data_IF_096954435715
#
_entry.id   IF_096954435715
#
_cell.length_a   1.000
_cell.length_b   1.000
_cell.length_c   1.000
_cell.angle_alpha   90.00
_cell.angle_beta   90.00
_cell.angle_gamma   90.00
#
_symmetry.space_group_name_H-M   'P 1'
#
loop_
_entity.id
_entity.type
_entity.pdbx_description
1 polymer ?
#
# COMPACT_ATOMS: atom_id res chain seq x y z
N UNK A 1 9.77 -21.05 -1.33
CA UNK A 1 9.05 -21.33 -3.03
C UNK A 1 9.05 -20.46 -4.00
N UNK A 2 9.44 -19.17 -3.37
CA UNK A 2 9.84 -18.58 -5.32
C UNK A 2 10.85 -18.84 -5.77
N UNK A 3 11.92 -19.14 -5.51
CA UNK A 3 13.14 -19.66 -6.18
C UNK A 3 13.00 -20.72 -7.46
N UNK A 4 11.75 -21.51 -7.14
CA UNK A 4 11.45 -22.73 -8.28
C UNK A 4 10.64 -22.15 -9.43
N UNK A 5 10.01 -20.59 -9.12
CA UNK A 5 9.20 -20.35 -10.14
C UNK A 5 10.07 -19.20 -10.87
N UNK A 6 11.10 -18.60 -10.70
CA UNK A 6 11.95 -17.43 -11.12
C UNK A 6 12.88 -17.98 -12.31
N UNK A 7 13.16 -19.29 -12.53
CA UNK A 7 13.53 -20.23 -13.92
C UNK A 7 12.71 -20.28 -15.44
N UNK A 8 11.52 -20.17 -14.36
CA UNK A 8 10.42 -20.46 -15.78
C UNK A 8 9.59 -18.76 -15.69
N UNK A 9 10.10 -17.63 -14.74
CA UNK A 9 9.80 -16.02 -15.45
C UNK A 9 11.18 -15.67 -16.55
N UNK A 10 12.18 -16.04 -15.85
CA UNK A 10 13.59 -15.95 -17.15
C UNK A 10 13.42 -16.31 -18.26
N UNK A 11 11.99 -17.27 -18.23
CA UNK A 11 12.22 -17.58 -19.78
C UNK A 11 11.68 -16.51 -20.96
N UNK A 12 10.70 -15.71 -20.40
CA UNK A 12 10.17 -15.07 -20.72
C UNK A 12 10.90 -13.85 -21.48
N UNK A 13 10.87 -13.24 -22.66
CA UNK A 13 11.15 -11.88 -23.23
C UNK A 13 10.81 -10.73 -21.97
N UNK A 14 9.13 -10.74 -21.91
CA UNK A 14 8.92 -9.55 -20.77
C UNK A 14 8.33 -9.97 -19.67
N UNK A 15 8.31 -9.20 -18.48
CA UNK A 15 8.07 -9.27 -16.91
C UNK A 15 7.19 -8.56 -16.51
N UNK A 16 5.86 -8.25 -16.58
CA UNK A 16 4.99 -7.47 -15.90
C UNK A 16 4.82 -7.52 -14.56
N UNK A 17 5.05 -6.89 -13.52
CA UNK A 17 4.54 -6.93 -12.22
C UNK A 17 3.69 -5.76 -11.81
N UNK A 18 2.28 -6.61 -11.00
CA UNK A 18 1.34 -5.61 -10.26
C UNK A 18 2.07 -4.85 -9.24
N UNK A 19 0.86 -3.93 -8.98
CA UNK A 19 2.02 -2.72 -7.41
C UNK A 19 2.13 -3.25 -6.43
N UNK A 20 0.24 -2.84 -5.63
CA UNK A 20 0.08 -3.49 -4.40
C UNK A 20 -0.63 -4.74 -4.14
N UNK A 21 -0.08 -4.96 -3.37
CA UNK A 21 -0.08 -6.43 -2.40
C UNK A 21 1.01 -7.61 -3.31
N UNK A 22 1.91 -6.61 -4.13
CA UNK A 22 2.96 -7.52 -5.23
C UNK A 22 4.12 -7.17 -4.85
N UNK A 23 4.44 -6.23 -5.60
CA UNK A 23 5.69 -5.23 -5.38
C UNK A 23 5.75 -4.45 -3.97
N UNK A 24 4.78 -3.61 -3.58
CA UNK A 24 4.41 -2.84 -2.85
C UNK A 24 3.55 -3.37 -1.61
N UNK A 25 3.58 -3.15 -0.39
CA UNK A 25 2.78 -3.55 0.66
C UNK A 25 2.60 -2.36 1.39
N UNK A 26 0.94 -2.22 1.98
CA UNK A 26 0.80 -1.58 3.12
C UNK A 26 1.01 -1.76 4.69
N UNK A 27 1.37 -1.07 5.46
CA UNK A 27 1.61 -1.51 6.70
C UNK A 27 0.14 -1.49 7.41
N UNK A 28 -1.61 -1.00 6.71
CA UNK A 28 -2.28 -1.12 7.34
C UNK A 28 -2.92 -1.94 6.98
N UNK A 29 -4.02 -2.64 7.48
CA UNK A 29 -4.56 -4.29 7.58
C UNK A 29 -5.58 -4.40 6.30
N UNK A 30 -6.25 -3.32 6.12
CA UNK A 30 -6.97 -2.82 4.90
C UNK A 30 -6.59 -1.65 3.77
N UNK A 31 -7.02 -1.80 2.80
CA UNK A 31 -6.45 -0.33 2.18
C UNK A 31 -7.15 0.99 2.42
N UNK A 32 -8.34 0.46 2.63
CA UNK A 32 -9.56 1.10 2.99
C UNK A 32 -9.24 1.80 4.57
N UNK A 33 -8.06 1.07 5.15
CA UNK A 33 -7.80 1.65 6.89
C UNK A 33 -6.88 3.20 6.75
N UNK A 34 -6.53 3.62 5.38
CA UNK A 34 -5.51 4.62 4.87
C UNK A 34 -6.99 5.67 5.10
N UNK A 35 -8.22 5.47 5.09
CA UNK A 35 -8.97 6.58 5.05
C UNK A 35 -9.82 7.29 6.83
N UNK A 36 -9.60 5.78 7.13
CA UNK A 36 -9.04 6.18 9.26
C UNK A 36 -8.02 7.45 9.59
N UNK A 37 -6.83 6.82 8.72
CA UNK A 37 -5.65 7.38 9.02
C UNK A 37 -5.84 9.14 8.28
N UNK A 38 -6.33 9.45 7.37
CA UNK A 38 -6.67 10.31 6.91
C UNK A 38 -7.73 11.25 7.99
N UNK A 39 -8.68 10.89 8.17
CA UNK A 39 -9.81 11.43 9.01
C UNK A 39 -9.17 12.01 10.93
N UNK A 40 -8.12 11.19 10.80
CA UNK A 40 -7.27 11.87 12.25
C UNK A 40 -6.28 12.60 12.07
N UNK A 41 -5.68 12.48 10.75
CA UNK A 41 -4.99 13.39 10.04
C UNK A 41 -5.67 15.06 9.88
N UNK A 42 -6.76 15.26 9.51
CA UNK A 42 -7.66 16.14 9.25
C UNK A 42 -7.81 16.49 10.67
N UNK A 43 -8.73 16.15 11.24
CA UNK A 43 -9.05 16.00 13.04
C UNK A 43 -8.05 16.52 13.73
N UNK A 44 -6.84 16.11 13.70
CA UNK A 44 -5.72 16.69 14.40
C UNK A 44 -5.38 18.37 13.59
N UNK A 45 -5.46 18.55 12.50
CA UNK A 45 -5.23 20.01 11.94
C UNK A 45 -6.01 20.89 12.37
N UNK A 46 -7.29 20.60 12.16
CA UNK A 46 -8.40 21.44 12.89
C UNK A 46 -9.02 21.28 14.33
N UNK A 47 -8.21 21.07 15.08
CA UNK A 47 -8.56 20.54 16.19
C UNK A 47 -9.36 20.79 17.75
N UNK A 48 -9.65 22.31 17.06
CA UNK A 48 -10.31 23.22 18.07
C UNK A 48 -11.36 23.77 17.44
N UNK A 49 -12.05 23.30 15.96
CA UNK A 49 -13.01 23.88 15.54
C UNK A 49 -13.82 23.05 15.37
N UNK A 50 -15.20 23.90 15.15
CA UNK A 50 -16.64 22.87 14.93
C UNK A 50 -15.90 22.14 13.37
N UNK A 51 -15.24 21.92 12.90
CA UNK A 51 -14.83 21.60 11.16
C UNK A 51 -14.25 20.14 11.30
N UNK A 52 -14.29 19.38 12.55
CA UNK A 52 -14.09 17.92 12.44
C UNK A 52 -14.74 17.17 11.83
N UNK A 53 -14.50 16.32 11.03
CA UNK A 53 -14.98 15.40 9.96
C UNK A 53 -15.36 14.12 11.06
N UNK A 54 -16.37 13.33 10.54
CA UNK A 54 -16.61 12.09 11.27
C UNK A 54 -17.55 10.96 9.84
N UNK A 55 -16.94 9.65 9.96
CA UNK A 55 -17.55 8.78 9.30
C UNK A 55 -16.88 9.03 7.76
N UNK A 56 -15.44 9.28 7.59
CA UNK A 56 -14.73 9.73 6.44
C UNK A 56 -14.38 8.92 5.22
N UNK A 57 -14.23 7.19 6.34
CA UNK A 57 -13.91 5.99 5.44
C UNK A 57 -15.27 5.39 5.14
N UNK A 58 -16.33 5.75 5.47
CA UNK A 58 -17.58 5.21 4.39
C UNK A 58 -18.18 5.97 3.88
N UNK A 59 -17.92 7.43 4.08
CA UNK A 59 -17.91 8.12 2.83
C UNK A 59 -16.78 8.12 1.54
N UNK A 60 -15.90 7.56 1.83
CA UNK A 60 -14.77 8.01 0.73
C UNK A 60 -15.17 6.36 -0.24
N UNK A 61 -15.75 5.45 0.47
CA UNK A 61 -15.46 4.33 -0.49
C UNK A 61 -16.93 4.18 -0.78
N UNK A 62 -17.85 4.87 -0.29
CA UNK A 62 -18.89 5.30 -1.28
C UNK A 62 -19.30 6.22 -2.40
N UNK A 63 -18.46 7.17 -2.18
CA UNK A 63 -17.86 8.03 -2.82
C UNK A 63 -17.32 7.00 -4.05
N UNK A 64 -16.26 6.43 -3.76
CA UNK A 64 -15.98 5.37 -5.18
C UNK A 64 -16.64 4.60 -5.67
N UNK A 65 -17.29 3.84 -4.84
CA UNK A 65 -18.75 2.70 -5.38
C UNK A 65 -20.15 3.92 -6.64
N UNK A 66 -20.06 4.48 -6.22
CA UNK A 66 -20.78 6.05 -7.38
C UNK A 66 -20.26 6.23 -8.42
N UNK A 67 -18.76 6.39 -8.29
CA UNK A 67 -17.60 6.95 -9.50
C UNK A 67 -17.71 5.68 -10.26
N UNK A 68 -17.45 4.35 -9.52
CA UNK A 68 -17.27 3.21 -10.45
C UNK A 68 -18.68 2.64 -11.32
N UNK A 69 -19.72 3.06 -10.51
CA UNK A 69 -21.30 2.76 -11.07
C UNK A 69 -21.38 3.66 -12.31
N UNK A 70 -21.00 5.18 -12.57
CA UNK A 70 -21.16 6.34 -13.98
C UNK A 70 -19.58 5.69 -15.12
N UNK A 71 -18.88 5.51 -14.36
CA UNK A 71 -17.56 5.27 -15.00
C UNK A 71 -17.25 3.62 -15.41
N UNK A 72 -17.10 3.19 -16.73
CA UNK A 72 -17.15 2.18 -17.49
C UNK A 72 -15.70 1.22 -17.15
N UNK A 73 -14.89 1.86 -17.37
CA UNK A 73 -13.50 2.11 -17.01
C UNK A 73 -12.73 2.12 -15.59
N UNK A 74 -11.65 2.70 -15.78
CA UNK A 74 -11.12 2.91 -14.23
C UNK A 74 -11.28 4.37 -13.95
N UNK A 75 -11.88 4.54 -12.89
CA UNK A 75 -11.91 5.92 -12.23
C UNK A 75 -10.62 6.53 -11.58
N UNK A 76 -10.61 7.80 -11.64
CA UNK A 76 -9.21 8.53 -11.18
C UNK A 76 -9.84 9.21 -9.63
N UNK A 77 -8.88 9.47 -8.98
CA UNK A 77 -9.08 10.34 -7.34
C UNK A 77 -10.29 11.41 -7.60
N UNK A 78 -9.30 12.18 -8.81
CA UNK A 78 -10.49 13.46 -8.65
C UNK A 78 -11.81 12.72 -9.66
N UNK A 79 -12.38 11.93 -9.86
CA UNK A 79 -13.33 12.02 -10.06
C UNK A 79 -14.38 10.94 -9.30
N UNK A 80 -13.77 9.98 -8.10
CA UNK A 80 -14.19 9.91 -6.91
C UNK A 80 -14.75 11.38 -6.17
N UNK A 81 -13.95 12.03 -5.57
CA UNK A 81 -13.55 13.27 -4.79
C UNK A 81 -15.35 14.23 -5.47
N UNK A 82 -15.83 13.64 -6.69
CA UNK A 82 -16.50 14.71 -7.08
C UNK A 82 -17.71 14.25 -6.40
N UNK A 83 -17.79 13.00 -5.58
CA UNK A 83 -19.04 12.51 -5.15
C UNK A 83 -18.98 12.45 -3.51
N UNK A 84 -18.02 13.18 -2.97
CA UNK A 84 -17.69 13.42 -1.57
C UNK A 84 -18.61 14.76 -1.60
N UNK A 85 -19.44 15.12 -0.43
CA UNK A 85 -20.21 16.06 0.06
C UNK A 85 -19.80 17.43 0.96
N UNK A 86 -18.59 17.50 0.48
CA UNK A 86 -18.06 18.45 1.55
C UNK A 86 -17.68 19.56 0.96
N UNK A 87 -16.66 21.12 1.25
CA UNK A 87 -16.92 22.47 0.19
C UNK A 87 -15.42 22.04 -0.51
N UNK A 88 -15.23 22.62 -1.53
CA UNK A 88 -14.15 21.93 -2.32
C UNK A 88 -12.68 22.11 -1.82
N UNK A 89 -12.57 23.41 -0.71
CA UNK A 89 -11.34 23.32 0.12
C UNK A 89 -11.00 22.13 0.62
N UNK A 90 -12.24 21.67 1.25
CA UNK A 90 -12.23 20.67 2.58
C UNK A 90 -11.92 19.37 1.46
N UNK A 91 -12.66 18.90 0.57
CA UNK A 91 -12.51 17.90 -0.53
C UNK A 91 -10.82 17.58 -0.73
N UNK A 92 -10.10 19.14 -1.12
CA UNK A 92 -9.06 19.17 -1.77
C UNK A 92 -8.15 18.78 -0.81
N UNK A 93 -8.09 19.27 0.76
CA UNK A 93 -7.56 18.87 1.41
C UNK A 93 -7.22 17.44 2.09
N UNK A 94 -8.75 17.13 1.72
CA UNK A 94 -8.52 15.35 2.37
C UNK A 94 -7.56 14.47 1.40
N UNK A 95 -8.23 15.06 0.07
CA UNK A 95 -7.42 14.57 -1.15
C UNK A 95 -6.24 14.37 -1.05
N UNK A 96 -5.62 15.54 -0.90
CA UNK A 96 -4.18 15.90 -0.26
C UNK A 96 -3.13 14.81 0.87
N UNK A 97 -4.02 15.14 1.71
CA UNK A 97 -3.89 14.02 2.94
C UNK A 97 -4.03 12.29 2.38
N UNK A 98 -4.80 12.19 1.96
CA UNK A 98 -5.04 10.54 0.94
C UNK A 98 -4.14 10.06 0.71
N UNK A 99 -3.25 11.45 -0.79
CA UNK A 99 -1.94 11.10 -1.66
C UNK A 99 -0.80 10.64 -0.51
N UNK A 100 -0.42 11.83 0.52
CA UNK A 100 0.11 11.78 1.41
C UNK A 100 0.11 10.43 2.07
N UNK A 101 -1.04 9.93 2.96
CA UNK A 101 -1.33 8.86 3.55
C UNK A 101 -0.70 7.58 2.94
N UNK A 102 -0.92 7.47 1.33
CA UNK A 102 -0.62 6.17 0.68
C UNK A 102 0.30 6.12 0.52
N UNK A 103 1.32 7.23 0.12
CA UNK A 103 2.66 7.15 -0.19
C UNK A 103 3.27 6.76 0.88
N UNK A 104 2.87 7.21 2.19
CA UNK A 104 3.90 7.17 3.72
C UNK A 104 3.53 5.56 4.12
N UNK A 105 2.21 5.08 4.28
CA UNK A 105 1.90 3.31 4.53
C UNK A 105 2.53 2.34 3.60
N UNK A 106 3.32 2.56 2.58
CA UNK A 106 3.31 1.94 1.26
C UNK A 106 5.06 1.64 1.81
N UNK A 107 5.42 0.05 2.13
CA UNK A 107 6.53 -0.67 2.05
C UNK A 107 6.80 -1.48 1.03
N UNK A 108 8.12 -1.77 0.65
CA UNK A 108 8.76 -2.63 -0.59
C UNK A 108 8.20 -4.21 0.13
N UNK A 109 7.48 -4.96 -0.96
CA UNK A 109 7.74 -6.59 -0.45
C UNK A 109 9.19 -7.09 -1.00
N UNK A 110 9.68 -6.86 -0.30
CA UNK A 110 11.55 -7.42 -0.24
C UNK A 110 11.67 -8.58 -0.98
N UNK A 111 10.87 -9.56 -0.42
CA UNK A 111 11.00 -10.81 -1.90
C UNK A 111 10.63 -10.96 -2.65
N UNK A 112 9.39 -9.76 -3.40
CA UNK A 112 9.42 -10.09 -4.91
C UNK A 112 10.52 -8.54 -5.48
N UNK A 113 10.40 -7.66 -4.85
CA UNK A 113 11.85 -6.90 -5.01
C UNK A 113 12.75 -7.66 -4.82
N UNK A 114 13.06 -8.59 -4.27
CA UNK A 114 14.48 -9.11 -5.01
C UNK A 114 14.17 -9.85 -6.31
N UNK A 115 12.85 -10.81 -6.49
CA UNK A 115 12.82 -11.22 -8.03
C UNK A 115 12.88 -10.27 -9.47
N UNK A 116 11.95 -8.96 -8.70
CA UNK A 116 12.17 -7.58 -9.88
C UNK A 116 13.69 -7.08 -10.05
N UNK A 117 14.10 -7.11 -9.25
CA UNK A 117 15.72 -6.78 -9.28
C UNK A 117 16.32 -8.03 -10.34
N UNK A 118 16.13 -9.61 -9.96
CA UNK A 118 17.31 -10.75 -10.68
C UNK A 118 16.15 -10.73 -11.51
N UNK A 119 15.07 -9.80 -12.05
CA UNK A 119 15.08 -9.65 -13.86
C UNK A 119 16.10 -8.78 -14.14
N UNK A 120 15.58 -7.81 -13.92
CA UNK A 120 16.63 -6.71 -14.32
C UNK A 120 18.03 -7.05 -14.43
N UNK A 121 18.62 -7.60 -13.41
CA UNK A 121 20.08 -8.57 -13.56
C UNK A 121 20.16 -9.37 -14.55
N UNK A 122 19.09 -10.03 -15.15
CA UNK A 122 19.25 -11.29 -16.25
C UNK A 122 18.58 -9.84 -17.70
N UNK A 123 18.55 -8.87 -17.38
CA UNK A 123 18.27 -8.12 -18.96
C UNK A 123 17.53 -8.11 -19.38
N UNK A 124 16.33 -8.91 -18.06
CA UNK A 124 14.45 -8.72 -18.71
C UNK A 124 14.22 -7.47 -19.09
N UNK A 125 13.22 -6.93 -19.73
CA UNK A 125 11.97 -6.02 -19.96
C UNK A 125 11.32 -6.32 -18.71
N UNK A 126 11.04 -5.37 -18.37
CA UNK A 126 10.62 -5.30 -16.99
C UNK A 126 9.56 -4.24 -16.88
N UNK A 127 8.07 -4.10 -16.83
CA UNK A 127 7.09 -3.26 -17.23
C UNK A 127 6.39 -3.29 -15.81
N UNK A 128 5.58 -2.50 -15.83
CA UNK A 128 4.57 -2.36 -13.83
C UNK A 128 3.01 -2.26 -14.61
N UNK A 129 2.47 -2.88 -14.45
CA UNK A 129 1.10 -3.11 -14.68
C UNK A 129 0.14 -2.92 -13.56
N UNK A 130 -0.85 -2.07 -13.21
CA UNK A 130 -1.71 -1.97 -12.01
C UNK A 130 -3.05 -1.13 -12.53
N UNK A 131 -3.68 -1.98 -12.07
CA UNK A 131 -5.62 -1.24 -12.21
C UNK A 131 -5.17 -0.32 -10.74
N UNK A 132 -5.36 1.06 -10.96
CA UNK A 132 -5.51 1.97 -9.39
C UNK A 132 -5.92 3.40 -10.11
N UNK A 133 -6.42 4.05 -9.30
CA UNK A 133 -6.95 5.15 -9.08
C UNK A 133 -6.12 6.25 -9.35
N UNK A 134 -5.03 6.29 -8.10
CA UNK A 134 -4.01 7.23 -7.94
C UNK A 134 -2.93 7.87 -9.34
N UNK A 135 -2.84 9.20 -8.86
CA UNK A 135 -2.53 9.67 -10.56
C UNK A 135 -0.96 9.35 -10.51
N UNK A 136 -0.11 8.97 -12.06
CA UNK A 136 1.10 8.63 -11.94
C UNK A 136 2.33 9.05 -11.13
N UNK A 137 2.17 9.97 -10.92
CA UNK A 137 3.28 10.68 -10.49
C UNK A 137 3.72 10.30 -8.82
N UNK A 138 2.48 10.17 -8.07
CA UNK A 138 2.37 9.35 -6.94
C UNK A 138 2.59 8.10 -6.82
N UNK A 139 2.32 7.44 -7.90
CA UNK A 139 2.84 5.75 -8.45
C UNK A 139 4.00 5.68 -8.56
N UNK A 140 4.76 6.93 -9.13
CA UNK A 140 6.24 7.36 -9.47
C UNK A 140 7.16 6.71 -8.08
N UNK A 141 6.45 7.94 -7.18
CA UNK A 141 6.96 8.48 -6.09
C UNK A 141 6.81 6.71 -4.54
N UNK A 142 5.85 6.59 -4.73
CA UNK A 142 5.97 5.42 -4.38
C UNK A 142 6.90 4.31 -4.59
N UNK A 143 6.55 4.34 -5.96
CA UNK A 143 7.92 3.10 -6.70
C UNK A 143 9.45 3.29 -6.06
N UNK A 144 9.42 4.81 -6.20
CA UNK A 144 10.99 5.13 -5.82
C UNK A 144 10.96 5.27 -4.75
N UNK A 145 10.45 5.72 -3.49
CA UNK A 145 10.74 4.94 -2.14
C UNK A 145 10.66 3.94 -1.61
N UNK A 146 10.17 3.04 -2.60
CA UNK A 146 10.12 1.30 -1.82
C UNK A 146 11.10 0.69 -2.71
N UNK A 147 12.41 1.63 -3.16
CA UNK A 147 13.48 1.42 -3.86
C UNK A 147 13.24 0.10 -5.25
N UNK A 148 11.99 0.78 -6.49
CA UNK A 148 11.40 0.07 -7.50
C UNK A 148 11.88 0.85 -8.24
N UNK A 149 13.42 0.65 -8.66
CA UNK A 149 13.46 1.50 -10.20
C UNK A 149 14.28 0.90 -11.29
N UNK A 150 14.17 1.56 -12.39
CA UNK A 150 15.17 0.84 -13.63
C UNK A 150 14.03 -0.50 -14.51
N UNK A 151 12.57 -0.52 -14.07
CA UNK A 151 11.30 -0.75 -15.07
C UNK A 151 11.28 0.09 -16.11
N UNK A 152 11.14 -0.31 -17.24
CA UNK A 152 11.07 0.27 -18.89
C UNK A 152 10.15 1.06 -18.66
N UNK A 153 8.42 0.71 -18.62
CA UNK A 153 7.42 1.38 -18.62
C UNK A 153 6.49 1.23 -16.92
N UNK A 154 5.43 2.11 -16.99
CA UNK A 154 4.30 1.88 -16.58
C UNK A 154 3.17 2.13 -16.79
N UNK A 155 2.32 1.02 -16.81
CA UNK A 155 0.78 1.08 -17.16
C UNK A 155 -0.41 1.24 -16.37
N UNK A 156 -0.76 2.02 -15.94
CA UNK A 156 -1.69 2.84 -14.96
C UNK A 156 -3.46 2.90 -15.74
N UNK A 157 -4.10 1.76 -15.11
CA UNK A 157 -5.65 2.15 -15.59
C UNK A 157 -6.28 3.86 -15.67
N UNK A 158 -5.96 3.98 -14.10
CA UNK A 158 -5.94 5.06 -14.16
C UNK A 158 -5.93 6.45 -15.82
N UNK A 159 -4.38 6.12 -16.27
CA UNK A 159 -3.83 7.10 -17.36
C UNK A 159 -4.24 6.35 -18.64
N UNK A 160 -4.79 5.50 -18.58
CA UNK A 160 -4.95 4.48 -19.92
C UNK A 160 -6.31 4.76 -20.23
N UNK A 161 -7.08 4.29 -18.97
CA UNK A 161 -8.55 3.90 -19.09
C UNK A 161 -8.75 3.09 -19.72
N UNK A 162 -8.25 1.86 -19.32
CA UNK A 162 -8.04 0.61 -19.27
C UNK A 162 -7.77 0.00 -18.63
N UNK A 163 -8.23 -1.60 -17.99
CA UNK A 163 -8.77 -2.27 -16.61
C UNK A 163 -8.09 -3.54 -16.79
N UNK A 164 -6.87 -4.02 -16.39
CA UNK A 164 -6.64 -5.60 -16.31
C UNK A 164 -7.79 -6.34 -15.92
N UNK A 165 -8.67 -5.66 -15.07
CA UNK A 165 -10.07 -6.79 -14.88
C UNK A 165 -10.71 -6.96 -15.96
N UNK A 166 -10.94 -6.30 -17.47
CA UNK A 166 -11.62 -6.23 -18.52
C UNK A 166 -10.76 -7.05 -19.25
N UNK A 167 -9.59 -6.96 -19.29
CA UNK A 167 -8.09 -7.62 -20.20
C UNK A 167 -8.23 -6.38 -21.60
N UNK A 168 -8.68 -5.26 -21.08
CA UNK A 168 -8.31 -4.29 -21.93
C UNK A 168 -6.39 -3.72 -21.92
N UNK A 169 -6.27 -3.67 -21.10
CA UNK A 169 -4.86 -2.94 -20.37
C UNK A 169 -3.94 -4.32 -21.02
N UNK A 170 -4.01 -5.21 -20.98
CA UNK A 170 -3.29 -6.47 -21.71
C UNK A 170 -2.62 -6.44 -22.87
N UNK A 171 -4.25 -6.08 -23.30
CA UNK A 171 -3.98 -5.99 -24.75
C UNK A 171 -3.51 -4.60 -25.59
N UNK A 172 -3.59 -3.80 -24.82
CA UNK A 172 -3.12 -2.56 -25.18
C UNK A 172 -1.17 -2.44 -25.27
N UNK A 173 -1.12 -3.15 -23.51
CA UNK A 173 0.63 -3.67 -23.21
C UNK A 173 1.14 -4.49 -24.66
N UNK A 174 0.46 -5.43 -24.93
CA UNK A 174 0.89 -6.29 -25.83
C UNK A 174 1.01 -5.47 -26.98
N UNK A 175 -0.58 -4.89 -27.78
CA UNK A 175 0.41 -3.89 -29.36
C UNK A 175 1.02 -3.02 -28.89
N UNK A 176 1.51 -2.23 -27.69
CA UNK A 176 2.24 -1.28 -27.46
C UNK A 176 3.51 -2.15 -27.27
N UNK A 177 3.60 -2.84 -26.67
CA UNK A 177 4.92 -3.69 -26.92
C UNK A 177 5.72 -4.14 -28.27
N UNK A 178 4.85 -4.34 -28.95
CA UNK A 178 4.67 -5.19 -30.03
C UNK A 178 4.98 -6.85 -29.72
N UNK A 179 4.02 -7.48 -28.83
CA UNK A 179 4.48 -8.71 -27.89
C UNK A 179 3.40 -9.71 -28.78
N UNK A 180 3.73 -10.89 -28.52
CA UNK A 180 2.87 -12.13 -28.65
C UNK A 180 2.52 -12.47 -27.10
N UNK A 181 1.35 -12.76 -26.74
CA UNK A 181 0.74 -13.15 -25.35
C UNK A 181 2.09 -14.28 -24.75
N UNK A 182 2.24 -15.30 -25.11
CA UNK A 182 3.15 -16.27 -24.72
C UNK A 182 5.39 -15.60 -24.73
N UNK A 183 5.19 -14.47 -24.67
CA UNK A 183 5.95 -13.62 -24.38
C UNK A 183 6.32 -12.60 -23.21
N UNK A 184 5.13 -12.54 -23.06
CA UNK A 184 4.56 -11.95 -21.20
C UNK A 184 4.48 -12.98 -20.51
N UNK A 185 5.01 -12.76 -19.34
CA UNK A 185 4.53 -12.86 -18.25
C UNK A 185 4.55 -12.16 -17.01
N UNK A 186 3.32 -12.38 -16.70
CA UNK A 186 2.72 -11.29 -15.25
C UNK A 186 2.67 -11.95 -14.37
N UNK A 187 3.28 -10.98 -12.95
CA UNK A 187 3.02 -11.29 -11.74
C UNK A 187 1.88 -10.37 -10.97
N UNK A 188 0.82 -10.65 -10.14
CA UNK A 188 0.19 -10.51 -9.17
C UNK A 188 -0.35 -11.09 -8.46
N UNK A 189 -1.28 -10.46 -7.42
CA UNK A 189 -1.87 -11.33 -6.51
C UNK A 189 -3.24 -11.42 -6.56
N UNK A 190 -3.83 -10.89 -7.63
CA UNK A 190 -5.37 -10.81 -7.58
C UNK A 190 -5.59 -11.80 -8.45
N UNK A 191 -6.46 -13.09 -7.73
CA UNK A 191 -7.22 -14.37 -8.85
C UNK A 191 -7.53 -13.72 -10.17
N UNK A 192 -8.43 -12.65 -10.24
CA UNK A 192 -9.25 -12.64 -11.35
C UNK A 192 -8.59 -11.88 -12.36
N UNK A 193 -8.08 -10.45 -11.72
CA UNK A 193 -7.34 -9.63 -12.74
C UNK A 193 -5.83 -10.22 -12.94
N UNK A 194 -5.21 -10.89 -12.54
CA UNK A 194 -3.71 -10.98 -12.55
C UNK A 194 -3.47 -12.44 -13.29
N UNK A 195 -4.40 -13.37 -12.75
CA UNK A 195 -3.95 -14.27 -13.12
C UNK A 195 -5.01 -15.21 -13.67
N UNK A 196 -6.35 -15.31 -13.91
CA UNK A 196 -7.48 -15.59 -14.78
C UNK A 196 -7.52 -15.19 -16.55
N UNK A 197 -7.26 -13.60 -15.86
CA UNK A 197 -7.75 -12.79 -16.97
C UNK A 197 -6.71 -12.67 -18.18
N UNK A 198 -5.52 -12.93 -17.94
CA UNK A 198 -4.22 -12.95 -18.82
C UNK A 198 -4.17 -14.16 -19.63
N UNK A 199 -4.33 -15.16 -18.29
CA UNK A 199 -4.26 -16.40 -18.83
C UNK A 199 -5.22 -16.96 -19.98
N UNK A 200 -6.57 -16.35 -19.85
CA UNK A 200 -7.41 -16.78 -20.78
C UNK A 200 -6.71 -16.17 -22.24
N UNK A 201 -5.79 -14.95 -22.50
CA UNK A 201 -5.43 -14.10 -23.71
C UNK A 201 -4.33 -14.99 -23.73
N UNK A 202 -3.82 -15.76 -23.38
CA UNK A 202 -2.82 -16.72 -23.43
C UNK A 202 -1.13 -15.94 -23.01
N UNK A 203 -1.09 -14.92 -22.11
CA UNK A 203 -0.18 -14.50 -20.99
C UNK A 203 -0.05 -15.08 -20.08
N UNK A 204 1.16 -15.59 -20.10
CA UNK A 204 1.66 -16.43 -19.09
C UNK A 204 1.36 -15.63 -17.05
N UNK A 205 1.45 -16.55 -16.52
CA UNK A 205 0.94 -16.03 -14.93
C UNK A 205 1.70 -16.50 -13.72
N UNK A 206 1.97 -15.92 -12.87
CA UNK A 206 2.13 -16.18 -11.69
C UNK A 206 1.81 -15.72 -10.36
N UNK A 207 1.25 -16.19 -9.80
CA UNK A 207 0.20 -15.99 -8.52
C UNK A 207 1.36 -15.78 -7.51
N UNK A 208 1.21 -14.78 -6.74
CA UNK A 208 1.56 -14.84 -5.34
C UNK A 208 0.77 -14.38 -4.33
N UNK A 209 0.67 -15.42 -3.62
CA UNK A 209 -0.09 -15.88 -2.29
C UNK A 209 0.47 -14.79 -1.27
N UNK A 210 -0.09 -13.67 -0.78
CA UNK A 210 -0.19 -12.86 0.56
C UNK A 210 -0.33 -13.77 1.56
N UNK A 211 1.02 -13.96 2.87
CA UNK A 211 0.28 -14.52 3.79
C UNK A 211 -0.25 -13.33 4.54
N UNK A 212 -1.80 -13.21 4.32
CA UNK A 212 -2.07 -11.90 5.68
C UNK A 212 -2.30 -12.28 7.17
N UNK A 213 -1.51 -12.18 7.94
CA UNK A 213 -1.86 -12.36 9.18
C UNK A 213 -3.88 -11.98 9.32
N UNK A 214 -4.10 -12.91 10.06
CA UNK A 214 -5.67 -13.15 10.49
C UNK A 214 -5.54 -12.06 11.66
N UNK A 215 -5.44 -10.63 11.64
CA UNK A 215 -5.36 -9.93 12.47
C UNK A 215 -6.83 -9.21 12.47
N UNK A 216 -8.04 -9.61 12.59
CA UNK A 216 -9.65 -8.83 12.96
C UNK A 216 -8.80 -7.65 13.67
N UNK A 217 -9.41 -6.45 13.04
CA UNK A 217 -9.87 -5.53 13.13
C UNK A 217 -8.48 -3.92 13.18
N UNK A 218 -9.11 -3.17 12.73
CA UNK A 218 -9.57 -1.83 12.75
C UNK A 218 -8.76 -1.30 13.89
N UNK A 219 -7.83 -1.42 14.59
CA UNK A 219 -7.35 -1.10 16.15
C UNK A 219 -5.62 -0.95 15.46
N UNK A 220 -5.43 0.49 16.09
CA UNK A 220 -3.78 1.18 16.33
C UNK A 220 -3.26 -0.24 16.94
N UNK A 221 -3.76 -1.18 17.39
CA UNK A 221 -2.66 -2.73 17.76
C UNK A 221 -2.33 -3.31 15.98
N UNK A 222 -3.45 -3.87 15.46
CA UNK A 222 -3.43 -3.81 14.21
C UNK A 222 -2.12 -3.51 13.33
N UNK A 223 -2.67 -1.94 13.23
CA UNK A 223 -1.18 -1.21 12.65
C UNK A 223 0.13 -1.08 13.25
N UNK A 224 -0.04 -1.19 14.62
CA UNK A 224 1.44 -1.52 15.11
C UNK A 224 2.01 -2.72 15.32
N UNK A 225 0.96 -3.91 15.17
CA UNK A 225 1.59 -5.25 14.69
C UNK A 225 2.17 -5.16 12.99
N UNK A 226 1.56 -4.55 12.19
CA UNK A 226 1.45 -4.54 10.97
C UNK A 226 3.56 -4.22 10.82
N UNK A 227 3.78 -2.33 11.41
CA UNK A 227 4.81 -2.13 11.54
C UNK A 227 5.37 -3.10 11.99
N UNK A 228 5.47 -3.66 13.12
CA UNK A 228 6.40 -4.71 13.82
C UNK A 228 6.45 -5.78 12.64
N UNK A 229 6.28 -5.93 12.34
CA UNK A 229 6.09 -7.25 10.90
C UNK A 229 6.89 -6.84 10.05
N UNK A 230 7.16 -6.10 9.62
CA UNK A 230 7.67 -5.44 8.45
C UNK A 230 9.14 -5.07 9.29
N UNK A 231 8.84 -4.56 10.76
CA UNK A 231 10.55 -4.08 10.97
C UNK A 231 11.27 -5.46 11.18
N UNK A 232 10.45 -6.66 11.51
CA UNK A 232 10.77 -7.97 12.12
C UNK A 232 10.99 -8.53 10.89
N UNK A 233 10.95 -8.66 9.65
CA UNK A 233 10.92 -9.76 8.55
C UNK A 233 11.84 -10.80 8.33
N UNK A 234 13.19 -10.04 9.66
CA UNK A 234 14.65 -11.01 9.51
C UNK A 234 14.48 -11.44 10.70
N UNK A 235 13.94 -13.55 11.11
CA UNK A 235 14.16 -14.17 12.21
C UNK A 235 15.46 -14.20 12.56
N UNK A 236 16.78 -13.28 12.25
CA UNK A 236 18.00 -13.75 12.81
C UNK A 236 18.02 -13.31 13.70
N UNK A 237 17.63 -12.66 14.73
CA UNK A 237 17.47 -12.16 15.91
C UNK A 237 16.49 -12.04 17.01
N UNK A 238 17.05 -13.41 17.21
CA UNK A 238 15.40 -13.80 18.99
C UNK A 238 15.33 -12.18 20.07
N UNK A 239 16.65 -11.27 20.40
CA UNK A 239 16.01 -10.70 20.98
C UNK A 239 15.80 -9.22 20.59
N UNK A 240 16.32 -9.01 19.32
CA UNK A 240 15.62 -7.88 18.31
C UNK A 240 13.84 -8.58 18.44
N UNK A 241 13.73 -9.44 17.92
CA UNK A 241 12.10 -9.80 17.44
C UNK A 241 10.89 -9.58 18.79
N UNK A 242 11.78 -10.02 20.12
CA UNK A 242 11.01 -10.14 21.18
C UNK A 242 10.99 -8.37 21.64
N UNK A 243 12.11 -8.39 21.83
CA UNK A 243 11.76 -6.32 21.66
C UNK A 243 10.72 -5.57 20.57
N UNK A 244 11.22 -5.78 19.69
CA UNK A 244 9.65 -4.88 18.93
C UNK A 244 9.00 -5.58 18.88
N UNK A 245 8.07 -6.79 19.36
CA UNK A 245 7.17 -7.74 19.36
C UNK A 245 5.97 -7.47 20.77
N UNK A 246 6.87 -7.46 21.23
CA UNK A 246 6.41 -7.34 22.94
C UNK A 246 6.80 -6.10 23.34
N UNK A 247 8.06 -6.00 24.16
CA UNK A 247 8.62 -5.15 25.04
C UNK A 247 8.41 -3.83 24.58
N UNK A 248 8.10 -3.17 22.98
CA UNK A 248 8.38 -1.77 22.06
C UNK A 248 6.61 -1.81 22.70
N UNK A 249 5.31 -2.38 22.17
CA UNK A 249 4.28 -2.51 22.65
C UNK A 249 4.23 -1.76 23.70
N UNK A 250 4.49 -2.87 24.82
CA UNK A 250 4.42 -2.48 26.01
C UNK A 250 4.50 -0.89 26.76
N UNK A 251 6.18 -1.15 26.25
CA UNK A 251 6.56 0.45 26.67
C UNK A 251 6.07 1.65 26.30
N UNK A 252 5.70 1.38 24.80
CA UNK A 252 4.70 2.75 24.41
C UNK A 252 3.16 2.97 24.71
N UNK A 253 2.72 1.55 24.94
CA UNK A 253 1.48 1.75 25.68
C UNK A 253 1.71 2.23 26.99
N UNK A 254 2.26 2.01 27.80
CA UNK A 254 2.71 2.70 28.87
C UNK A 254 2.90 4.03 29.16
N UNK A 255 4.21 4.63 28.36
CA UNK A 255 4.38 5.79 27.95
C UNK A 255 3.40 6.63 27.95
N UNK A 256 2.32 6.11 26.60
CA UNK A 256 1.28 6.92 26.21
C UNK A 256 -0.25 7.20 27.57
N UNK A 257 -0.33 5.80 28.34
CA UNK A 257 -0.88 6.07 29.47
C UNK A 257 -0.52 7.14 30.30
N UNK A 258 0.60 7.23 30.39
CA UNK A 258 1.24 8.40 31.58
C UNK A 258 1.20 10.08 30.59
N UNK A 259 1.67 9.42 29.56
CA UNK A 259 1.07 11.33 28.80
C UNK A 259 -0.12 11.65 29.37
N UNK A 260 -1.04 11.18 29.01
CA UNK A 260 -2.63 10.81 29.26
C UNK A 260 -2.94 10.84 31.00
N UNK A 261 -2.54 10.50 31.45
CA UNK A 261 -2.97 10.69 32.80
C UNK A 261 -1.88 12.37 33.39
N UNK A 262 -0.69 12.28 33.29
CA UNK A 262 -0.26 13.78 33.47
C UNK A 262 -0.85 14.72 32.93
N UNK A 263 -1.76 14.70 31.98
CA UNK A 263 -2.39 15.84 30.91
C UNK A 263 -3.54 16.30 31.85
N UNK A 264 -4.43 14.92 32.86
CA UNK A 264 -5.34 15.36 33.60
C UNK A 264 -4.88 16.00 34.57
N UNK A 265 -3.51 15.50 35.43
CA UNK A 265 -3.39 16.00 36.63
C UNK A 265 -2.57 17.34 36.70
N UNK A 266 -2.63 17.61 35.63
CA UNK A 266 -1.63 19.29 35.38
C UNK A 266 -0.28 19.19 35.81
N UNK A 267 0.26 18.29 35.49
CA UNK A 267 1.94 18.03 36.42
C UNK A 267 3.10 18.33 35.62
N UNK A 268 3.75 19.21 35.90
CA UNK A 268 4.81 19.48 35.49
C UNK A 268 5.91 19.23 35.41
N UNK A 269 6.36 17.92 36.26
CA UNK A 269 7.68 17.46 36.19
C UNK A 269 7.14 15.98 35.82
N UNK A 270 8.16 15.29 35.60
CA UNK A 270 7.88 13.84 36.18
C UNK A 270 9.82 13.16 36.40
N UNK A 271 9.80 12.51 37.20
CA UNK A 271 11.16 11.58 37.40
C UNK A 271 10.81 10.34 37.11
N UNK A 272 11.85 9.72 36.86
CA UNK A 272 12.45 8.21 36.33
C UNK A 272 13.50 7.51 37.31
N UNK A 273 13.33 6.79 37.88
CA UNK A 273 14.24 5.99 38.47
C UNK A 273 15.11 5.89 37.11
N UNK A 274 16.72 6.12 37.79
CA UNK A 274 17.80 6.08 36.61
C UNK A 274 18.10 4.59 35.86
N UNK A 275 18.11 3.61 36.25
CA UNK A 275 17.71 2.57 35.91
C UNK A 275 17.10 1.95 34.77
N UNK A 276 15.94 2.20 35.45
CA UNK A 276 14.90 1.28 34.58
C UNK A 276 13.82 2.28 33.40
N UNK A 277 14.42 3.65 34.54
CA UNK A 277 13.29 4.84 33.54
C UNK A 277 14.16 5.52 32.32
N UNK A 278 15.17 4.97 32.21
CA UNK A 278 15.94 5.49 30.86
C UNK A 278 16.04 5.32 29.66
N UNK A 279 14.92 4.29 29.40
CA UNK A 279 14.49 4.04 28.19
C UNK A 279 13.07 4.68 28.13
N UNK A 280 12.39 4.70 28.98
CA UNK A 280 11.12 6.05 29.25
C UNK A 280 11.44 7.75 28.80
N UNK A 281 13.23 7.49 29.19
CA UNK A 281 12.81 9.55 29.22
C UNK A 281 13.16 9.77 27.74
N UNK A 282 14.30 9.05 26.78
CA UNK A 282 14.17 8.64 25.23
C UNK A 282 13.16 8.90 24.46
#
# INVERSE_FOLDING_TARGET
>A
MILFRTHVILKHDCVSFDIFDTLVKRYVSLPTDVFDIVELRYNSLHGTSNEKIRGFKELRINAELKARKKIIEEVSIDEIYNFIEFSPAINEELKNLELKTEYEVCIPNKSIVGLFNECLKNGKKVIITSDMYLPEDIIKDILSHCGITGYEKLYLSSSIKRTKRTGALFRYILDKENLKPCQLVHIGDTLKSDFIRPKIMGIHTTMITLTKSKVDNTSYLSLLNNVIDYMCQTKEDYFKYLGYRCLGPLLWGYIHWLIKNFQKEDLNKIYFFARDGLIMKK
#
